data_IF_683341625883
#
_entry.id   IF_683341625883
#
_cell.length_a   1.000
_cell.length_b   1.000
_cell.length_c   1.000
_cell.angle_alpha   90.00
_cell.angle_beta   90.00
_cell.angle_gamma   90.00
#
_symmetry.space_group_name_H-M   'P 1'
#
loop_
_entity.id
_entity.type
_entity.pdbx_description
1 polymer ?
#
# COMPACT_ATOMS: atom_id res chain seq x y z
N UNK A 1 -26.09 -14.80 14.29
CA UNK A 1 -24.67 -15.00 14.78
C UNK A 1 -23.91 -13.88 14.83
N UNK A 2 -23.67 -13.56 15.82
CA UNK A 2 -22.50 -12.28 16.44
C UNK A 2 -21.56 -12.17 15.75
N UNK A 3 -20.21 -11.90 15.20
CA UNK A 3 -19.67 -11.72 14.76
C UNK A 3 -18.86 -10.16 15.03
N UNK A 4 -17.48 -11.13 16.34
CA UNK A 4 -17.08 -9.92 16.79
C UNK A 4 -15.47 -9.29 16.13
N UNK A 5 -15.32 -10.06 15.52
CA UNK A 5 -13.60 -9.71 14.91
C UNK A 5 -13.85 -10.43 13.69
N UNK A 6 -13.01 -9.77 12.24
CA UNK A 6 -13.17 -10.01 11.09
C UNK A 6 -12.00 -10.16 10.77
N UNK A 7 -10.93 -11.38 10.35
CA UNK A 7 -9.46 -10.95 9.39
C UNK A 7 -9.91 -10.82 7.59
N UNK A 8 -9.54 -9.98 7.04
CA UNK A 8 -9.26 -9.76 5.66
C UNK A 8 -8.21 -9.97 5.08
N UNK A 9 -7.66 -11.31 4.66
CA UNK A 9 -7.08 -11.16 3.68
C UNK A 9 -7.07 -10.44 2.17
N UNK A 10 -6.65 -9.54 1.86
CA UNK A 10 -6.84 -8.83 0.29
C UNK A 10 -6.42 -9.20 -0.73
N UNK A 11 -6.75 -9.64 -1.80
CA UNK A 11 -5.92 -9.70 -3.52
C UNK A 11 -6.43 -8.62 -4.31
N UNK A 12 -6.49 -8.89 -5.36
CA UNK A 12 -6.87 -7.54 -6.62
C UNK A 12 -8.23 -8.17 -6.85
N UNK A 13 -9.03 -9.36 -6.96
CA UNK A 13 -10.13 -9.61 -7.92
C UNK A 13 -11.19 -10.64 -6.35
N UNK A 14 -10.01 -11.57 -5.44
CA UNK A 14 -11.05 -12.23 -4.79
C UNK A 14 -9.96 -12.00 -3.31
N UNK A 15 -11.13 -12.23 -2.26
CA UNK A 15 -10.61 -11.92 -0.69
C UNK A 15 -10.84 -12.99 -0.11
N UNK A 16 -9.97 -13.13 1.00
CA UNK A 16 -10.54 -14.35 1.89
C UNK A 16 -10.94 -13.38 3.21
N UNK A 17 -11.78 -14.18 3.94
CA UNK A 17 -12.60 -13.71 5.16
C UNK A 17 -12.74 -14.58 6.02
N UNK A 18 -12.36 -13.95 7.32
CA UNK A 18 -12.23 -15.22 8.09
C UNK A 18 -12.66 -14.35 9.42
N UNK A 19 -13.90 -14.65 10.30
CA UNK A 19 -14.78 -14.50 11.24
C UNK A 19 -15.23 -15.30 12.77
N UNK A 20 -15.18 -14.90 13.53
CA UNK A 20 -14.94 -14.89 14.94
C UNK A 20 -15.74 -14.49 16.07
N UNK A 21 -16.14 -15.35 16.69
CA UNK A 21 -16.96 -14.74 17.54
C UNK A 21 -16.22 -14.16 18.74
N UNK A 22 -17.32 -13.17 20.26
CA UNK A 22 -16.23 -13.36 20.98
C UNK A 22 -15.53 -14.24 21.73
N UNK A 23 -15.79 -15.56 21.48
CA UNK A 23 -14.58 -16.50 22.20
C UNK A 23 -14.05 -17.08 21.30
N UNK A 24 -13.60 -15.81 20.45
CA UNK A 24 -12.67 -16.56 19.31
C UNK A 24 -12.86 -18.09 18.29
N UNK A 25 -13.69 -18.49 18.65
CA UNK A 25 -14.46 -19.87 17.76
C UNK A 25 -14.77 -19.27 16.27
N UNK A 26 -14.11 -19.62 15.91
CA UNK A 26 -14.68 -19.30 13.60
C UNK A 26 -16.11 -19.90 13.61
N UNK A 27 -16.66 -18.58 13.31
CA UNK A 27 -18.08 -18.86 12.76
C UNK A 27 -18.26 -19.12 10.84
N UNK A 28 -17.03 -18.56 10.54
CA UNK A 28 -17.10 -18.35 8.99
C UNK A 28 -15.36 -18.48 8.42
N UNK A 29 -15.41 -18.99 7.44
CA UNK A 29 -13.96 -18.64 6.66
C UNK A 29 -13.98 -18.84 5.16
N UNK A 30 -14.32 -18.09 4.17
CA UNK A 30 -14.77 -18.05 2.88
C UNK A 30 -14.20 -17.17 2.18
N UNK A 31 -13.97 -17.42 0.75
CA UNK A 31 -13.81 -16.12 -0.47
C UNK A 31 -15.05 -15.58 -0.64
N UNK A 32 -14.97 -14.26 -0.96
CA UNK A 32 -15.73 -13.01 -1.35
C UNK A 32 -15.14 -12.63 -2.31
N UNK A 33 -16.10 -12.28 -3.99
CA UNK A 33 -15.56 -11.62 -4.90
C UNK A 33 -15.48 -10.26 -4.41
N UNK A 34 -14.69 -9.06 -5.08
CA UNK A 34 -14.56 -7.78 -4.80
C UNK A 34 -15.66 -6.99 -5.02
N UNK A 35 -16.53 -7.56 -6.24
CA UNK A 35 -18.15 -7.03 -6.16
C UNK A 35 -18.93 -7.26 -4.77
N UNK A 36 -18.85 -8.50 -4.30
CA UNK A 36 -19.92 -8.81 -2.95
C UNK A 36 -19.20 -8.19 -1.75
N UNK A 37 -17.87 -7.43 -1.52
CA UNK A 37 -17.37 -7.58 -0.38
C UNK A 37 -18.32 -5.82 0.13
N UNK A 38 -18.67 -5.05 -0.78
CA UNK A 38 -19.90 -4.55 -0.13
C UNK A 38 -21.13 -4.99 0.50
N UNK A 39 -21.99 -5.54 -0.15
CA UNK A 39 -23.15 -6.37 0.04
C UNK A 39 -22.83 -6.90 1.25
N UNK A 40 -21.66 -7.41 1.44
CA UNK A 40 -21.66 -8.37 2.27
C UNK A 40 -21.78 -7.50 3.63
N UNK A 41 -20.44 -7.03 3.85
CA UNK A 41 -20.29 -6.23 5.35
C UNK A 41 -21.63 -5.15 5.07
N UNK A 42 -22.26 -4.69 4.75
CA UNK A 42 -24.20 -3.81 4.74
C UNK A 42 -24.52 -5.19 5.86
N UNK A 43 -24.30 -6.15 5.46
CA UNK A 43 -25.60 -7.13 6.05
C UNK A 43 -24.75 -7.62 7.74
N UNK A 44 -23.64 -7.12 8.02
CA UNK A 44 -22.56 -7.33 8.73
C UNK A 44 -22.64 -6.35 10.26
N UNK A 45 -23.25 -6.29 11.53
CA UNK A 45 -23.29 -5.48 12.83
C UNK A 45 -21.56 -4.89 12.85
N UNK A 46 -21.92 -3.24 13.14
CA UNK A 46 -20.43 -3.29 13.31
C UNK A 46 -19.72 -4.12 14.34
N UNK A 47 -18.31 -4.02 13.38
CA UNK A 47 -17.50 -5.16 14.26
C UNK A 47 -15.99 -4.50 13.73
N UNK A 48 -15.31 -5.77 14.99
CA UNK A 48 -13.38 -5.09 14.72
C UNK A 48 -13.16 -5.61 13.73
N UNK A 49 -12.48 -5.36 12.79
CA UNK A 49 -11.96 -5.73 11.29
C UNK A 49 -10.10 -5.48 11.15
N UNK A 50 -9.06 -6.09 11.14
CA UNK A 50 -7.73 -6.29 10.98
C UNK A 50 -7.87 -6.79 9.29
N UNK A 51 -7.15 -5.86 8.72
CA UNK A 51 -6.28 -6.28 6.97
C UNK A 51 -5.09 -5.95 7.31
N UNK A 52 -4.61 -6.78 6.16
CA UNK A 52 -3.06 -6.02 6.13
C UNK A 52 -2.59 -4.82 5.02
N UNK A 53 -2.15 -4.01 5.81
CA UNK A 53 -1.71 -2.62 4.65
C UNK A 53 -1.22 -3.37 3.40
N UNK A 54 -1.85 -3.14 2.49
CA UNK A 54 -1.08 -3.72 1.36
C UNK A 54 -2.25 -3.06 -0.02
N UNK A 55 -1.91 -3.31 -1.13
CA UNK A 55 -2.80 -3.00 -2.63
C UNK A 55 -3.76 -2.72 -1.83
N UNK A 56 -4.66 -1.65 -2.45
CA UNK A 56 -6.24 -0.88 -1.83
C UNK A 56 -7.05 -1.11 -0.20
N UNK A 57 -6.10 -1.49 0.69
CA UNK A 57 -6.19 -1.71 1.46
C UNK A 57 -7.22 0.05 2.55
N UNK A 58 -6.29 1.29 2.23
CA UNK A 58 -7.22 2.05 2.47
C UNK A 58 -8.31 2.23 2.01
N UNK A 59 -8.74 1.88 0.73
CA UNK A 59 -10.02 2.19 -0.42
C UNK A 59 -11.15 1.31 0.93
N UNK A 60 -10.70 0.35 0.78
CA UNK A 60 -11.76 -0.96 1.57
C UNK A 60 -11.93 -0.46 3.23
N UNK A 61 -10.75 -0.08 3.80
CA UNK A 61 -10.70 0.45 5.32
C UNK A 61 -11.46 1.72 5.29
N UNK A 62 -11.56 2.52 4.24
CA UNK A 62 -12.27 3.83 4.80
C UNK A 62 -14.11 3.55 4.35
N UNK A 63 -13.75 2.61 3.18
CA UNK A 63 -15.45 1.81 2.78
C UNK A 63 -16.26 0.93 4.01
N UNK A 64 -15.26 0.35 4.82
CA UNK A 64 -15.46 -0.29 5.68
C UNK A 64 -15.96 0.57 7.05
N UNK A 65 -15.29 1.39 7.18
CA UNK A 65 -15.16 2.69 8.06
C UNK A 65 -16.76 3.43 7.88
N UNK A 66 -16.76 3.71 6.94
CA UNK A 66 -18.15 4.24 6.60
C UNK A 66 -19.46 3.39 6.60
N UNK A 67 -18.96 2.30 6.49
CA UNK A 67 -20.75 0.99 7.10
C UNK A 67 -21.06 1.25 8.32
N UNK A 68 -19.74 1.93 9.31
CA UNK A 68 -19.25 1.65 10.72
C UNK A 68 -18.65 0.58 11.54
N UNK A 69 -18.06 0.02 10.71
CA UNK A 69 -17.09 -1.33 11.17
C UNK A 69 -15.43 -0.20 11.88
N UNK A 70 -14.77 -0.93 12.98
CA UNK A 70 -13.99 -0.36 13.59
C UNK A 70 -12.43 -1.32 12.82
N UNK A 71 -12.19 -0.79 12.02
CA UNK A 71 -10.98 -0.72 11.33
C UNK A 71 -9.80 -0.61 11.53
N UNK A 72 -8.64 -1.79 11.48
CA UNK A 72 -7.38 -1.35 11.99
C UNK A 72 -6.60 -2.11 10.71
N UNK A 73 -5.75 -1.61 9.90
CA UNK A 73 -4.27 -2.18 9.21
C UNK A 73 -2.98 -2.47 9.98
N UNK A 74 -2.73 -3.57 9.61
CA UNK A 74 -1.19 -3.98 10.09
C UNK A 74 -0.34 -4.54 8.76
N UNK A 75 0.76 -3.64 9.39
CA UNK A 75 2.12 -3.95 8.09
C UNK A 75 1.91 -5.55 8.39
N UNK A 76 2.34 -6.33 7.03
CA UNK A 76 2.73 -7.50 7.02
C UNK A 76 3.36 -8.41 7.58
N UNK A 77 4.80 -7.63 8.34
CA UNK A 77 5.86 -7.73 8.93
C UNK A 77 5.33 -7.89 10.68
N UNK A 78 3.96 -7.63 10.89
CA UNK A 78 3.48 -8.16 12.08
C UNK A 78 2.52 -9.47 12.24
N UNK A 79 1.54 -9.67 11.09
CA UNK A 79 1.03 -10.68 10.57
C UNK A 79 1.95 -12.21 10.65
N UNK A 80 3.24 -12.01 9.93
CA UNK A 80 3.63 -13.22 9.48
C UNK A 80 3.50 -14.16 10.80
N UNK A 81 3.72 -13.34 11.87
CA UNK A 81 4.18 -14.40 12.67
C UNK A 81 3.19 -15.21 13.66
N UNK A 82 2.13 -14.78 13.30
CA UNK A 82 0.79 -15.52 13.39
C UNK A 82 0.23 -16.40 12.08
N UNK A 83 0.71 -16.95 11.36
CA UNK A 83 0.16 -17.70 10.40
C UNK A 83 0.70 -19.15 10.87
N UNK A 84 0.05 -20.07 11.03
CA UNK A 84 0.56 -21.07 11.87
C UNK A 84 0.84 -22.21 10.63
N UNK A 85 0.23 -22.48 9.91
CA UNK A 85 0.82 -24.02 8.61
C UNK A 85 1.27 -22.98 7.46
N UNK A 86 1.70 -23.51 6.63
CA UNK A 86 1.56 -23.05 4.79
C UNK A 86 0.86 -21.67 4.44
N UNK A 87 1.49 -21.23 4.08
CA UNK A 87 1.03 -19.85 3.48
C UNK A 87 -0.13 -19.92 2.18
N UNK A 88 -1.11 -19.79 2.41
CA UNK A 88 -2.91 -19.68 1.77
C UNK A 88 -3.74 -18.66 2.58
N UNK A 89 -4.14 -18.26 1.82
CA UNK A 89 -5.24 -16.96 1.80
C UNK A 89 -5.75 -17.42 2.98
N UNK A 90 -6.56 -18.90 3.25
CA UNK A 90 -7.28 -19.07 4.39
C UNK A 90 -6.92 -19.34 5.91
N UNK A 91 -5.17 -19.02 5.63
CA UNK A 91 -4.44 -18.97 6.75
C UNK A 91 -4.31 -17.62 6.94
N UNK A 92 -3.62 -16.93 6.44
CA UNK A 92 -3.63 -15.46 5.88
C UNK A 92 -4.78 -14.53 6.54
N UNK A 93 -6.03 -14.79 6.73
CA UNK A 93 -6.91 -14.23 6.43
C UNK A 93 -7.45 -14.85 8.39
N UNK A 94 -7.20 -15.96 8.94
CA UNK A 94 -7.06 -16.00 9.97
C UNK A 94 -6.13 -15.47 10.68
N UNK A 95 -4.75 -15.78 10.53
CA UNK A 95 -3.59 -14.89 11.04
C UNK A 95 -3.80 -13.60 11.40
N UNK A 96 -4.49 -12.54 10.30
CA UNK A 96 -5.11 -11.28 10.58
C UNK A 96 -6.16 -11.37 11.88
N UNK A 97 -7.23 -12.03 11.56
CA UNK A 97 -7.71 -11.81 12.84
C UNK A 97 -7.50 -12.42 14.07
N UNK A 98 -6.39 -12.71 14.20
CA UNK A 98 -5.50 -13.30 15.34
C UNK A 98 -4.99 -12.28 16.34
N UNK A 99 -4.03 -11.39 14.99
CA UNK A 99 -3.42 -10.48 15.16
C UNK A 99 -3.60 -8.96 15.61
N UNK A 100 -4.78 -8.66 14.81
CA UNK A 100 -5.77 -7.73 15.27
C UNK A 100 -6.14 -7.27 16.80
N UNK A 101 -6.86 -8.56 17.48
CA UNK A 101 -6.62 -8.63 18.78
C UNK A 101 -5.86 -8.10 19.98
N UNK A 102 -4.82 -8.75 19.47
CA UNK A 102 -3.66 -8.57 20.47
C UNK A 102 -3.64 -6.98 21.08
N UNK A 103 -3.17 -6.57 22.18
CA UNK A 103 -2.82 -4.94 22.78
C UNK A 103 -2.15 -4.12 22.66
N UNK A 104 -0.65 -4.90 22.64
CA UNK A 104 0.38 -4.31 21.87
C UNK A 104 0.59 -4.18 20.57
N UNK A 105 -0.25 -4.39 19.74
CA UNK A 105 0.01 -4.37 18.12
C UNK A 105 -0.14 -2.62 17.58
N UNK A 106 0.54 -2.63 16.58
CA UNK A 106 0.67 -1.60 16.51
C UNK A 106 0.27 -1.30 14.84
N UNK A 107 -0.64 -0.84 14.66
CA UNK A 107 -1.74 -0.25 13.31
C UNK A 107 -1.35 0.74 12.66
N UNK A 108 -0.87 0.71 11.05
CA UNK A 108 -0.86 1.44 10.07
C UNK A 108 -2.04 2.58 10.02
N UNK A 109 -2.11 3.78 10.21
CA UNK A 109 -3.22 5.12 10.02
C UNK A 109 -4.00 4.34 8.56
N UNK A 110 -4.85 4.46 8.85
CA UNK A 110 -6.18 4.90 7.35
C UNK A 110 -5.78 6.24 7.12
N UNK A 111 -5.24 6.05 5.98
CA UNK A 111 -5.43 7.10 5.32
C UNK A 111 -6.70 7.90 4.06
N UNK A 112 -6.90 8.84 4.00
CA UNK A 112 -7.86 9.77 3.01
C UNK A 112 -7.57 9.91 1.83
N UNK A 113 -8.75 9.88 1.50
CA UNK A 113 -8.32 9.62 -0.31
C UNK A 113 -7.16 11.13 -0.87
N UNK A 114 -7.59 11.73 0.24
CA UNK A 114 -7.00 13.59 -0.30
C UNK A 114 -5.60 12.63 0.29
N UNK A 115 -5.46 12.64 1.53
CA UNK A 115 -3.44 12.43 2.07
C UNK A 115 -3.27 11.04 1.23
N UNK A 116 -4.07 10.05 0.32
CA UNK A 116 -3.65 9.47 -0.45
C UNK A 116 -3.05 9.89 -1.47
N UNK A 117 -3.40 11.04 -2.46
CA UNK A 117 -3.40 11.90 -3.45
C UNK A 117 -2.53 12.47 -3.43
N UNK A 118 -2.29 13.04 -2.57
CA UNK A 118 -0.52 14.33 -1.53
C UNK A 118 0.40 12.77 -1.82
N UNK A 119 0.01 11.74 -1.17
CA UNK A 119 1.36 10.98 -1.34
C UNK A 119 1.80 9.88 -2.84
N UNK A 120 0.66 9.99 -3.50
CA UNK A 120 0.68 9.80 -4.91
C UNK A 120 1.73 10.70 -5.86
N UNK A 121 1.62 11.98 -5.35
CA UNK A 121 1.85 13.29 -6.10
C UNK A 121 2.91 13.33 -5.88
N UNK A 122 3.68 13.04 -4.23
CA UNK A 122 4.89 13.24 -4.34
C UNK A 122 5.95 11.89 -4.59
N UNK A 123 5.50 10.93 -4.92
CA UNK A 123 5.82 10.04 -5.54
C UNK A 123 5.84 9.89 -6.66
N UNK A 124 4.97 10.65 -7.43
CA UNK A 124 5.13 10.58 -8.82
C UNK A 124 6.33 11.43 -9.00
N UNK A 125 6.51 12.62 -8.80
CA UNK A 125 7.62 13.88 -8.42
C UNK A 125 9.11 12.87 -8.22
N UNK A 126 9.12 12.43 -7.52
CA UNK A 126 9.92 11.32 -6.91
C UNK A 126 10.53 10.75 -8.01
N UNK A 127 9.76 9.71 -8.58
CA UNK A 127 9.71 8.76 -9.96
C UNK A 127 10.27 10.09 -11.19
N UNK A 128 10.02 10.70 -11.20
CA UNK A 128 10.28 11.66 -12.94
C UNK A 128 11.51 12.08 -11.94
N UNK A 129 12.10 12.73 -11.13
CA UNK A 129 13.08 13.30 -10.72
C UNK A 129 14.22 12.03 -11.08
N UNK A 130 14.40 10.32 -10.47
CA UNK A 130 14.95 10.14 -10.65
C UNK A 130 15.10 9.38 -12.09
N UNK A 131 13.94 9.41 -12.89
CA UNK A 131 13.87 8.99 -14.55
C UNK A 131 14.84 10.36 -15.22
N UNK A 132 14.74 11.43 -14.80
CA UNK A 132 15.31 12.87 -15.68
C UNK A 132 16.79 12.41 -15.35
N UNK A 133 17.07 11.95 -14.36
CA UNK A 133 18.77 11.94 -13.73
C UNK A 133 19.04 10.62 -14.50
N UNK A 134 18.43 9.25 -14.69
CA UNK A 134 19.08 8.41 -15.24
C UNK A 134 19.00 8.35 -16.60
N UNK A 135 18.35 9.17 -17.18
CA UNK A 135 18.18 9.43 -18.82
C UNK A 135 19.11 10.39 -19.31
N UNK A 136 19.39 11.46 -18.37
CA UNK A 136 20.79 12.35 -18.28
C UNK A 136 22.19 11.29 -18.49
N UNK A 137 22.05 11.11 -17.53
CA UNK A 137 23.33 10.11 -17.36
C UNK A 137 23.48 9.11 -18.42
N UNK A 138 22.58 8.43 -18.80
CA UNK A 138 22.32 7.62 -20.14
C UNK A 138 23.13 8.77 -21.40
N UNK A 139 22.69 9.67 -21.60
CA UNK A 139 22.54 10.32 -22.58
C UNK A 139 24.78 10.91 -22.98
N UNK A 140 24.59 10.99 -21.49
CA UNK A 140 26.39 11.28 -21.33
C UNK A 140 26.98 10.23 -21.40
N UNK A 141 26.75 9.04 -20.83
CA UNK A 141 27.39 8.03 -21.44
C UNK A 141 27.92 7.51 -22.54
N UNK A 142 26.44 7.82 -23.44
CA UNK A 142 26.20 7.39 -25.02
C UNK A 142 27.26 8.58 -25.62
N UNK A 143 27.38 9.87 -25.42
CA UNK A 143 27.78 10.78 -26.13
C UNK A 143 29.63 10.73 -26.07
N UNK A 144 29.82 10.28 -24.73
CA UNK A 144 31.59 10.12 -24.57
C UNK A 144 32.17 9.22 -25.54
N UNK A 145 31.64 7.86 -25.80
CA UNK A 145 31.75 7.34 -26.88
C UNK A 145 32.72 7.91 -28.08
N UNK A 146 32.07 8.95 -28.26
CA UNK A 146 31.97 9.88 -29.82
C UNK A 146 32.75 11.15 -29.32
N UNK A 147 33.62 10.73 -28.25
CA UNK A 147 34.43 12.37 -27.50
C UNK A 147 33.86 13.12 -27.19
N UNK A 148 32.75 13.16 -27.50
CA UNK A 148 31.65 14.52 -27.07
C UNK A 148 31.47 14.46 -25.42
N UNK A 149 32.51 15.20 -24.59
CA UNK A 149 31.95 15.53 -22.85
C UNK A 149 30.85 16.38 -22.36
N UNK A 150 30.09 16.22 -22.00
CA UNK A 150 28.75 17.05 -21.81
C UNK A 150 28.59 17.36 -20.37
N UNK A 151 29.10 18.94 -19.82
CA UNK A 151 28.92 19.11 -18.15
C UNK A 151 27.67 18.73 -17.53
N UNK A 152 28.15 18.44 -16.25
CA UNK A 152 26.63 17.59 -15.09
C UNK A 152 25.64 18.50 -15.21
N UNK A 153 24.61 18.74 -15.71
CA UNK A 153 23.50 19.36 -15.43
C UNK A 153 22.68 18.68 -14.19
N UNK A 154 23.29 19.14 -12.78
CA UNK A 154 22.52 18.96 -11.84
C UNK A 154 21.22 20.25 -11.46
N UNK A 155 20.20 19.95 -12.10
CA UNK A 155 18.78 20.99 -11.93
C UNK A 155 18.50 20.45 -10.72
N UNK A 156 19.54 20.88 -9.90
CA UNK A 156 18.89 20.76 -8.00
C UNK A 156 17.99 22.24 -8.30
N UNK A 157 17.10 22.06 -8.02
CA UNK A 157 15.90 22.90 -7.36
C UNK A 157 15.51 24.22 -8.62
N UNK A 158 15.30 24.20 -9.18
CA UNK A 158 14.29 25.81 -10.11
C UNK A 158 14.85 26.75 -10.54
N UNK A 159 16.76 26.53 -10.93
CA UNK A 159 17.55 27.23 -11.93
C UNK A 159 18.06 26.31 -12.49
N UNK A 160 17.78 26.69 -14.05
CA UNK A 160 18.78 26.69 -14.94
C UNK A 160 19.43 27.46 -15.15
N UNK A 161 20.93 27.87 -14.21
CA UNK A 161 21.91 28.09 -14.60
C UNK A 161 22.45 29.16 -16.23
N UNK A 162 21.82 29.45 -16.47
CA UNK A 162 21.75 29.96 -17.80
C UNK A 162 23.54 30.11 -18.39
N UNK A 163 24.44 29.78 -17.56
CA UNK A 163 25.94 30.61 -18.21
C UNK A 163 26.70 29.23 -18.32
N UNK A 164 26.64 28.03 -18.66
CA UNK A 164 26.96 26.83 -18.81
C UNK A 164 27.40 26.66 -20.50
N UNK A 165 26.11 27.04 -21.54
CA UNK A 165 26.18 27.13 -23.08
C UNK A 165 26.50 28.12 -23.62
N UNK A 166 27.70 28.95 -23.37
CA UNK A 166 28.55 29.64 -24.19
C UNK A 166 30.07 29.69 -23.91
N UNK A 167 30.05 28.17 -23.29
CA UNK A 167 31.59 28.19 -23.14
C UNK A 167 32.38 27.10 -24.31
N UNK A 168 30.87 26.64 -24.91
CA UNK A 168 32.17 25.25 -26.53
C UNK A 168 32.15 25.52 -27.55
N UNK A 169 32.39 26.77 -28.06
CA UNK A 169 32.43 27.35 -29.43
C UNK A 169 33.67 28.16 -29.77
N UNK A 170 34.83 28.10 -28.45
CA UNK A 170 36.36 28.82 -28.38
C UNK A 170 37.25 28.22 -27.69
N UNK A 171 37.89 26.67 -28.41
CA UNK A 171 39.06 26.85 -28.19
C UNK A 171 38.96 25.24 -29.14
#
# INVERSE_FOLDING_TARGET
>A
MNVKTIGIDLAKNVFQIHGVDEHGKRLFNKQLRRAQMASFFANIPPCLIGMEACASAHFWANKLISMGHNVKLMAPQFVKPYVKTNKHDAADAEAICEAVTRPNMRFVPVKTAEQQAVLALHRSRQSFIKQRTAQANQIRGLLAEFGIVVPHLLCHSGTINRHSLNGALLS
#
